data_IF_750789204387
#
_entry.id   IF_750789204387
#
_cell.length_a   1.000
_cell.length_b   1.000
_cell.length_c   1.000
_cell.angle_alpha   90.00
_cell.angle_beta   90.00
_cell.angle_gamma   90.00
#
_symmetry.space_group_name_H-M   'P 1'
#
loop_
_entity.id
_entity.type
_entity.pdbx_description
1 polymer ?
#
# COMPACT_ATOMS: atom_id res chain seq x y z
N UNK A 1 -1.45 15.02 -0.45
CA UNK A 1 0.24 14.48 0.31
C UNK A 1 0.12 12.95 -1.21
N UNK A 2 1.00 13.50 -2.06
CA UNK A 2 1.32 12.32 -2.78
C UNK A 2 2.52 11.75 -1.77
N UNK A 3 2.54 10.47 -1.16
CA UNK A 3 3.06 9.79 -0.89
C UNK A 3 3.45 8.73 -2.28
N UNK A 4 5.24 8.60 -2.39
CA UNK A 4 5.80 8.61 -2.98
C UNK A 4 6.82 7.01 -2.49
N UNK A 5 7.29 6.16 -2.44
CA UNK A 5 7.74 4.92 -2.93
C UNK A 5 9.33 5.17 -1.79
N UNK A 6 9.81 6.84 -2.28
CA UNK A 6 11.20 6.82 -1.38
C UNK A 6 10.89 8.26 -0.15
N UNK A 7 9.16 8.58 -0.03
CA UNK A 7 8.95 8.82 1.25
C UNK A 7 8.72 8.31 2.41
N UNK A 8 8.73 6.98 2.55
CA UNK A 8 8.53 6.04 3.20
C UNK A 8 9.85 5.65 4.67
N UNK A 9 11.12 5.17 3.61
CA UNK A 9 12.41 5.31 4.24
C UNK A 9 12.40 6.50 5.59
N UNK A 10 12.57 7.63 5.05
CA UNK A 10 12.75 8.66 5.79
C UNK A 10 12.21 8.64 7.21
N UNK A 11 10.83 8.16 6.78
CA UNK A 11 9.53 8.43 7.92
C UNK A 11 9.90 7.99 8.98
N UNK A 12 10.54 5.97 8.68
CA UNK A 12 10.61 4.82 9.35
C UNK A 12 12.19 5.35 10.42
N UNK A 13 13.07 6.24 9.78
CA UNK A 13 14.05 6.93 10.60
C UNK A 13 13.85 7.54 11.81
N UNK A 14 13.00 8.57 11.29
CA UNK A 14 12.58 9.46 11.99
C UNK A 14 11.93 9.41 13.00
N UNK A 15 10.97 8.14 12.95
CA UNK A 15 9.74 7.55 14.19
C UNK A 15 10.91 6.40 15.22
N UNK A 16 12.10 6.29 14.56
CA UNK A 16 13.17 5.59 15.20
C UNK A 16 12.92 4.19 15.15
N UNK A 17 12.07 3.72 14.02
CA UNK A 17 11.80 2.35 13.61
C UNK A 17 13.15 1.69 13.35
N UNK A 18 13.49 1.89 12.28
CA UNK A 18 15.04 1.93 11.81
C UNK A 18 16.12 2.74 11.98
N UNK A 19 17.11 2.58 11.68
CA UNK A 19 18.46 3.24 11.96
C UNK A 19 18.90 3.92 10.26
N UNK A 20 19.48 4.75 10.17
CA UNK A 20 19.92 5.19 9.18
C UNK A 20 21.00 4.03 8.12
N UNK A 21 21.70 3.48 8.35
CA UNK A 21 22.38 2.44 8.33
C UNK A 21 21.81 1.51 7.98
N UNK A 22 20.51 0.70 8.61
CA UNK A 22 19.86 -0.04 8.27
C UNK A 22 18.70 -0.11 7.15
N UNK A 23 18.63 1.67 6.91
CA UNK A 23 17.71 2.31 5.47
C UNK A 23 18.65 1.79 4.35
N UNK A 24 19.97 2.56 4.57
CA UNK A 24 21.37 2.36 3.08
C UNK A 24 21.02 0.42 3.09
N UNK A 25 21.18 -0.24 4.19
CA UNK A 25 21.33 -1.32 3.96
C UNK A 25 19.93 -1.79 2.92
N UNK A 26 18.90 -2.00 3.40
CA UNK A 26 17.51 -2.23 2.86
C UNK A 26 17.47 -1.58 1.18
N UNK A 27 17.78 -0.03 1.00
CA UNK A 27 18.10 0.29 -0.50
C UNK A 27 18.74 -0.44 -0.78
N UNK A 28 20.21 -0.59 -0.36
CA UNK A 28 20.99 -1.85 -1.24
C UNK A 28 20.72 -3.08 -1.76
N UNK A 29 19.96 -3.75 -1.00
CA UNK A 29 19.04 -5.12 -1.31
C UNK A 29 17.88 -4.70 -1.92
N UNK A 30 17.06 -3.70 -2.04
CA UNK A 30 16.18 -3.46 -2.90
C UNK A 30 16.50 -2.83 -4.10
N UNK A 31 17.82 -2.85 -4.18
CA UNK A 31 18.53 -2.47 -5.82
C UNK A 31 18.67 -3.70 -6.42
N UNK A 32 19.39 -4.55 -5.60
CA UNK A 32 20.00 -6.27 -5.94
C UNK A 32 18.64 -6.94 -6.30
N UNK A 33 17.94 -6.89 -5.82
CA UNK A 33 16.63 -8.22 -5.26
C UNK A 33 15.57 -7.45 -6.17
N UNK A 34 15.06 -6.21 -6.50
CA UNK A 34 13.87 -6.00 -6.74
C UNK A 34 12.71 -5.86 -5.86
N UNK A 35 13.07 -6.36 -4.40
CA UNK A 35 11.48 -6.43 -3.69
C UNK A 35 11.27 -5.19 -2.97
N UNK A 36 10.20 -5.33 -2.38
CA UNK A 36 9.32 -4.31 -2.14
C UNK A 36 10.43 -3.76 -0.66
N UNK A 37 10.49 -2.18 -0.16
CA UNK A 37 11.14 -2.20 0.60
C UNK A 37 10.36 -2.51 2.30
N UNK A 38 9.57 -2.67 2.21
CA UNK A 38 8.90 -3.39 3.69
C UNK A 38 9.26 -4.89 3.79
N UNK A 39 9.26 -5.39 2.30
CA UNK A 39 9.33 -7.12 2.60
C UNK A 39 11.10 -7.57 2.88
N UNK A 40 11.70 -6.44 2.49
CA UNK A 40 12.97 -6.35 3.04
C UNK A 40 13.55 -6.18 4.78
N UNK A 41 12.44 -4.95 5.07
CA UNK A 41 12.46 -4.86 6.34
C UNK A 41 12.07 -6.28 7.03
N UNK A 42 10.59 -6.96 6.59
CA UNK A 42 10.45 -8.12 7.42
C UNK A 42 11.19 -9.02 7.21
N UNK A 43 11.82 -9.43 6.03
CA UNK A 43 12.96 -10.38 6.02
C UNK A 43 13.88 -9.95 6.43
N UNK A 44 14.39 -9.14 6.73
CA UNK A 44 15.75 -8.92 7.73
C UNK A 44 15.46 -8.94 9.29
N UNK A 45 14.00 -8.58 9.33
CA UNK A 45 13.49 -8.67 10.82
C UNK A 45 13.96 -6.96 11.29
N UNK A 46 14.01 -6.14 10.42
CA UNK A 46 14.24 -4.87 11.15
C UNK A 46 12.92 -4.63 11.92
N UNK A 47 11.69 -4.79 11.11
CA UNK A 47 10.46 -4.79 11.74
C UNK A 47 9.43 -5.55 11.72
N UNK A 48 8.53 -5.58 12.52
CA UNK A 48 7.09 -6.83 12.43
C UNK A 48 6.49 -6.67 11.73
N UNK A 49 5.61 -7.09 11.07
CA UNK A 49 4.28 -7.26 10.27
C UNK A 49 3.30 -6.39 11.18
N UNK A 50 3.03 -6.38 12.89
CA UNK A 50 2.58 -5.65 13.33
C UNK A 50 2.93 -4.40 13.47
N UNK A 51 4.03 -4.03 13.60
CA UNK A 51 4.54 -2.57 13.20
C UNK A 51 4.48 -2.00 12.11
N UNK A 52 4.32 -2.77 11.01
CA UNK A 52 4.20 -2.61 9.83
C UNK A 52 3.17 -1.96 9.27
N UNK A 53 2.21 -2.60 10.02
CA UNK A 53 0.47 -2.68 10.33
C UNK A 53 0.11 -1.12 10.62
N UNK A 54 1.20 -0.95 12.03
CA UNK A 54 0.51 0.15 13.08
C UNK A 54 1.46 1.69 12.37
N UNK A 55 1.98 1.52 11.87
CA UNK A 55 2.86 2.78 10.73
C UNK A 55 2.10 3.19 9.72
N UNK A 56 1.57 2.16 8.76
CA UNK A 56 0.91 2.62 8.08
C UNK A 56 -0.69 2.68 7.97
N UNK A 57 -1.21 2.41 8.85
CA UNK A 57 -2.32 2.82 9.27
C UNK A 57 -2.38 4.67 10.15
N UNK A 58 -1.13 4.69 10.93
CA UNK A 58 -1.41 5.56 12.07
C UNK A 58 -1.04 7.00 10.69
N UNK A 59 0.08 6.82 10.42
CA UNK A 59 0.98 7.56 9.49
C UNK A 59 0.28 7.95 8.10
N UNK A 60 0.03 7.08 7.59
CA UNK A 60 -0.87 7.25 6.00
C UNK A 60 -2.24 6.82 5.93
N UNK A 61 -3.10 6.54 6.86
CA UNK A 61 -4.41 5.87 6.77
C UNK A 61 -4.84 4.77 5.68
N UNK A 62 -3.54 3.83 5.45
CA UNK A 62 -3.54 2.97 4.85
C UNK A 62 -4.20 1.45 5.69
N UNK A 63 -5.30 1.21 5.84
CA UNK A 63 -5.72 0.00 6.72
C UNK A 63 -5.54 -1.48 5.80
N UNK A 64 -4.89 -1.98 6.57
CA UNK A 64 -5.22 -3.65 5.67
C UNK A 64 -6.36 -4.12 6.04
N UNK A 65 -7.05 -4.27 4.92
CA UNK A 65 -8.48 -5.30 4.83
C UNK A 65 -8.21 -6.66 4.41
N UNK A 66 -8.99 -7.71 5.08
CA UNK A 66 -8.73 -9.27 5.27
C UNK A 66 -10.42 -9.49 4.14
N UNK A 67 -10.40 -8.49 2.62
CA UNK A 67 -11.38 -9.29 2.15
C UNK A 67 -12.25 -10.46 2.28
N UNK A 68 -12.04 -11.37 2.95
CA UNK A 68 -12.89 -12.73 2.93
C UNK A 68 -13.80 -12.46 4.10
N UNK A 69 -13.80 -11.21 5.21
CA UNK A 69 -14.33 -10.97 6.25
C UNK A 69 -15.53 -9.86 5.71
N UNK A 70 -15.12 -9.12 4.70
CA UNK A 70 -15.87 -8.09 4.00
C UNK A 70 -17.31 -8.65 3.43
N UNK A 71 -18.61 -8.26 3.57
CA UNK A 71 -19.71 -8.06 2.95
C UNK A 71 -19.66 -7.18 1.49
N UNK A 72 -19.24 -7.72 0.66
CA UNK A 72 -19.23 -7.47 -1.14
C UNK A 72 -20.13 -7.29 -1.36
N UNK A 73 -20.56 -5.95 -2.03
CA UNK A 73 -22.06 -5.76 -2.80
C UNK A 73 -21.85 -6.39 -4.41
N UNK A 74 -22.36 -6.67 -5.11
CA UNK A 74 -21.97 -6.88 -6.52
C UNK A 74 -21.88 -5.96 -7.52
N UNK A 75 -22.33 -4.93 -7.06
CA UNK A 75 -21.80 -3.94 -7.83
C UNK A 75 -21.25 -3.14 -7.66
N UNK A 76 -19.81 -3.23 -6.36
CA UNK A 76 -19.27 -2.87 -6.52
C UNK A 76 -17.53 -3.25 -6.98
N UNK A 77 -17.46 -4.54 -7.25
CA UNK A 77 -16.38 -4.76 -8.37
C UNK A 77 -16.71 -3.83 -9.52
N UNK A 78 -18.13 -3.76 -10.13
CA UNK A 78 -18.18 -3.45 -11.71
C UNK A 78 -18.09 -1.80 -11.80
N UNK A 79 -17.10 -1.55 -10.39
CA UNK A 79 -17.24 0.05 -10.59
C UNK A 79 -15.92 0.72 -11.30
N UNK A 80 -14.90 -1.11 -11.42
CA UNK A 80 -13.71 -0.31 -12.34
C UNK A 80 -13.76 -1.84 -13.37
N UNK A 81 -13.42 -1.25 -14.48
CA UNK A 81 -12.86 -2.54 -15.78
C UNK A 81 -12.22 -3.54 -14.98
N UNK A 82 -12.28 -5.34 -15.44
CA UNK A 82 -10.87 -6.21 -15.11
C UNK A 82 -10.01 -5.85 -15.28
N UNK A 83 -9.42 -5.16 -16.66
CA UNK A 83 -8.29 -4.65 -17.11
C UNK A 83 -7.38 -4.04 -16.09
N UNK A 84 -8.28 -3.15 -15.44
CA UNK A 84 -7.52 -1.79 -14.41
C UNK A 84 -7.43 -2.63 -13.17
N UNK A 85 -8.67 -3.29 -12.91
CA UNK A 85 -8.11 -4.22 -11.62
C UNK A 85 -6.97 -5.29 -11.69
N UNK A 86 -7.06 -5.82 -12.92
CA UNK A 86 -5.82 -6.92 -12.80
C UNK A 86 -3.95 -5.97 -13.56
N UNK A 87 -4.37 -5.04 -14.17
CA UNK A 87 -3.35 -4.32 -14.68
C UNK A 87 -2.54 -3.93 -13.00
N UNK A 88 -3.26 -3.09 -11.96
CA UNK A 88 -2.82 -2.63 -10.77
C UNK A 88 -2.59 -3.52 -9.72
N UNK A 89 -3.51 -4.78 -9.62
CA UNK A 89 -3.83 -5.74 -9.09
C UNK A 89 -4.45 -5.21 -7.82
N UNK A 90 -5.21 -4.74 -8.11
CA UNK A 90 -6.86 -4.40 -6.76
C UNK A 90 -8.20 -4.64 -7.32
N UNK A 91 -8.85 -4.02 -6.04
CA UNK A 91 -9.94 -4.99 -5.47
C UNK A 91 -11.44 -3.65 -5.19
N UNK A 92 -11.64 -2.82 -5.55
CA UNK A 92 -13.12 -2.33 -4.70
C UNK A 92 -14.05 -3.01 -4.04
N UNK A 93 -13.84 -2.46 -3.15
CA UNK A 93 -14.78 -3.61 -2.00
C UNK A 93 -15.97 -3.28 -1.14
N UNK A 94 -15.90 -1.92 -1.15
CA UNK A 94 -16.73 -1.05 -0.52
C UNK A 94 -17.47 0.46 -1.56
N UNK A 95 -18.46 0.84 -1.54
CA UNK A 95 -18.94 2.09 -2.50
C UNK A 95 -19.91 2.89 -0.80
N UNK A 96 -19.65 4.26 -1.12
CA UNK A 96 -20.48 5.07 -0.04
C UNK A 96 -21.13 5.95 -1.01
N UNK A 97 -21.94 7.09 -0.23
CA UNK A 97 -21.98 8.19 -1.20
C UNK A 97 -20.76 9.12 -2.24
N UNK A 98 -19.94 9.14 -1.18
CA UNK A 98 -18.41 10.01 -1.76
C UNK A 98 -17.87 9.15 -1.52
N UNK A 99 -17.40 8.34 -1.13
CA UNK A 99 -16.04 7.34 -1.60
C UNK A 99 -15.93 5.93 -2.02
N UNK A 100 -14.88 5.60 -2.68
CA UNK A 100 -14.79 4.36 -2.78
C UNK A 100 -13.44 3.96 -2.06
N UNK A 101 -13.66 2.35 -1.38
CA UNK A 101 -12.53 1.85 -0.94
C UNK A 101 -12.52 0.91 -1.75
N UNK A 102 -10.96 1.17 -2.12
CA UNK A 102 -10.34 0.01 -3.04
C UNK A 102 -9.16 -0.90 -1.80
N UNK A 103 -9.31 -2.34 -2.16
CA UNK A 103 -7.99 -2.77 -1.64
C UNK A 103 -7.04 -3.12 -2.73
N UNK A 104 -5.86 -2.93 -2.13
CA UNK A 104 -4.29 -2.62 -3.11
C UNK A 104 -3.01 -3.45 -2.73
N UNK A 105 -2.71 -4.12 -4.03
CA UNK A 105 -1.43 -4.79 -3.39
C UNK A 105 -0.38 -3.29 -3.38
N UNK A 106 -0.03 -2.78 -4.00
CA UNK A 106 0.69 -1.57 -4.02
C UNK A 106 -0.33 -0.13 -3.78
N UNK A 107 -0.32 0.34 -2.09
CA UNK A 107 -1.25 1.59 -1.93
C UNK A 107 -0.30 2.59 -2.07
N UNK A 108 0.53 2.79 -2.85
CA UNK A 108 1.37 3.54 -3.24
C UNK A 108 1.30 4.05 -5.11
N UNK A 109 1.09 2.60 -5.51
CA UNK A 109 0.77 2.87 -7.24
C UNK A 109 -0.45 4.43 -7.50
N UNK A 110 0.58 5.59 -8.19
CA UNK A 110 -0.05 7.13 -8.16
C UNK A 110 -0.91 6.64 -9.50
N UNK A 111 -0.45 6.03 -10.41
CA UNK A 111 -1.48 5.52 -11.73
C UNK A 111 -2.49 4.93 -11.62
N UNK A 112 -2.32 4.13 -10.41
CA UNK A 112 -3.77 3.06 -10.50
C UNK A 112 -4.66 3.99 -9.46
N UNK A 113 -3.83 4.74 -8.63
CA UNK A 113 -4.82 5.70 -7.92
C UNK A 113 -5.42 7.00 -8.89
N UNK A 114 -4.47 7.45 -9.73
CA UNK A 114 -5.59 7.99 -10.86
C UNK A 114 -6.63 7.55 -11.86
N UNK A 115 -6.01 6.67 -11.76
CA UNK A 115 -7.01 5.34 -12.99
C UNK A 115 -7.89 5.31 -12.43
N UNK A 116 -7.99 4.71 -11.23
CA UNK A 116 -9.36 4.31 -10.37
C UNK A 116 -9.85 5.67 -10.08
N UNK A 117 -9.42 7.18 -9.83
CA UNK A 117 -10.41 8.11 -9.67
C UNK A 117 -11.24 8.36 -10.75
N UNK A 118 -10.52 8.64 -12.25
CA UNK A 118 -10.51 9.07 -13.62
C UNK A 118 -12.28 7.72 -13.79
N UNK A 119 -11.95 6.35 -13.70
CA UNK A 119 -12.87 5.58 -13.77
C UNK A 119 -13.78 5.97 -13.13
N UNK A 120 -14.22 6.07 -11.99
CA UNK A 120 -14.93 5.94 -11.03
C UNK A 120 -15.93 7.70 -10.76
N UNK A 121 -15.10 8.78 -10.56
CA UNK A 121 -15.87 9.87 -10.37
C UNK A 121 -15.29 10.34 -8.91
#
# INVERSE_FOLDING_TARGET
>A
MTISKFDLGPAFVEKGIITSEQLEEVFSKQKSTGKRFEEILLEEGFITEEELREFLDRHYNIVFVDLSKQKIHLETPLLISEDLARKHILFPFKKSQYRILVAMVDPYDLEAIEEVYLATG
#
